data_IF_869662182528
#
_entry.id   IF_869662182528
#
_cell.length_a   1.000
_cell.length_b   1.000
_cell.length_c   1.000
_cell.angle_alpha   90.00
_cell.angle_beta   90.00
_cell.angle_gamma   90.00
#
_symmetry.space_group_name_H-M   'P 1'
#
loop_
_entity.id
_entity.type
_entity.pdbx_description
1 polymer ?
#
# COMPACT_ATOMS: atom_id res chain seq x y z
N UNK A 1 -29.08 30.88 -36.55
CA UNK A 1 -29.04 29.98 -34.91
C UNK A 1 -27.81 29.15 -34.83
N UNK A 2 -26.51 29.76 -33.55
CA UNK A 2 -25.99 29.39 -33.80
C UNK A 2 -26.41 27.89 -32.75
N UNK A 3 -25.59 26.77 -33.18
CA UNK A 3 -25.72 25.20 -32.77
C UNK A 3 -24.68 25.54 -31.09
N UNK A 4 -25.42 25.59 -30.29
CA UNK A 4 -24.68 25.01 -28.62
C UNK A 4 -24.18 23.56 -28.83
N UNK A 5 -23.26 22.91 -29.58
CA UNK A 5 -23.16 21.86 -29.09
C UNK A 5 -22.62 21.37 -27.73
N UNK A 6 -23.16 21.31 -26.57
CA UNK A 6 -22.87 20.98 -25.46
C UNK A 6 -21.51 20.24 -25.13
N UNK A 7 -20.18 20.72 -24.77
CA UNK A 7 -19.28 19.73 -24.62
C UNK A 7 -19.16 18.51 -23.60
N UNK A 8 -18.95 17.27 -23.62
CA UNK A 8 -19.31 15.64 -23.08
C UNK A 8 -18.91 16.32 -21.37
N UNK A 9 -19.46 16.86 -20.81
CA UNK A 9 -19.05 16.70 -19.35
C UNK A 9 -18.48 15.81 -18.48
N UNK A 10 -18.05 14.65 -19.46
CA UNK A 10 -17.03 13.07 -18.88
C UNK A 10 -15.57 13.80 -18.81
N UNK A 11 -15.17 14.72 -19.53
CA UNK A 11 -13.84 15.01 -19.74
C UNK A 11 -12.83 15.37 -18.18
N UNK A 12 -13.96 16.02 -17.51
CA UNK A 12 -13.70 17.59 -16.18
C UNK A 12 -13.82 16.39 -14.93
N UNK A 13 -14.06 14.84 -14.77
CA UNK A 13 -14.05 14.65 -13.78
C UNK A 13 -12.84 13.58 -13.87
N UNK A 14 -12.60 12.75 -14.93
CA UNK A 14 -11.22 12.30 -15.11
C UNK A 14 -10.11 12.59 -14.77
N UNK A 15 -10.31 14.06 -15.22
CA UNK A 15 -9.12 15.36 -14.75
C UNK A 15 -8.69 15.31 -13.18
N UNK A 16 -9.93 15.64 -12.47
CA UNK A 16 -9.89 15.77 -11.04
C UNK A 16 -9.39 14.31 -10.39
N UNK A 17 -10.18 13.15 -11.16
CA UNK A 17 -9.99 12.05 -10.56
C UNK A 17 -8.59 11.27 -10.43
N UNK A 18 -7.64 11.69 -11.51
CA UNK A 18 -6.06 11.77 -11.69
C UNK A 18 -5.44 12.52 -11.02
N UNK A 19 -5.56 13.56 -11.21
CA UNK A 19 -5.18 14.94 -9.89
C UNK A 19 -5.23 14.69 -8.84
N UNK A 20 -6.25 14.02 -8.15
CA UNK A 20 -6.47 13.62 -6.95
C UNK A 20 -5.65 12.49 -6.54
N UNK A 21 -5.48 11.33 -7.40
CA UNK A 21 -4.61 10.01 -6.60
C UNK A 21 -3.29 10.42 -6.95
N UNK A 22 -3.01 11.22 -7.73
CA UNK A 22 -1.47 11.99 -8.28
C UNK A 22 -1.09 12.79 -7.04
N UNK A 23 -2.22 13.33 -5.77
CA UNK A 23 -1.62 14.17 -4.82
C UNK A 23 -1.83 13.31 -3.98
N UNK A 24 -2.46 12.40 -3.32
CA UNK A 24 -2.75 11.41 -2.36
C UNK A 24 -1.81 10.05 -2.70
N UNK A 25 -1.18 9.71 -4.03
CA UNK A 25 -0.20 8.81 -4.03
C UNK A 25 1.19 9.80 -3.55
N UNK A 26 1.16 11.18 -3.90
CA UNK A 26 2.49 12.14 -3.14
C UNK A 26 2.40 11.96 -2.26
N UNK A 27 1.61 12.28 -1.60
CA UNK A 27 0.77 12.72 0.11
C UNK A 27 1.43 11.16 0.69
N UNK A 28 1.16 10.22 0.41
CA UNK A 28 1.22 8.87 0.91
C UNK A 28 2.87 9.04 1.15
N UNK A 29 3.47 8.43 -0.27
CA UNK A 29 4.84 8.51 -0.11
C UNK A 29 5.60 9.73 1.05
N UNK A 30 5.40 10.82 0.47
CA UNK A 30 5.77 11.97 1.35
C UNK A 30 5.81 11.82 2.77
N UNK A 31 4.33 11.15 3.41
CA UNK A 31 4.53 10.80 4.60
C UNK A 31 5.24 9.48 5.37
N UNK A 32 5.20 8.45 4.33
CA UNK A 32 6.14 7.09 4.64
C UNK A 32 7.49 8.09 4.84
N UNK A 33 8.23 8.53 4.12
CA UNK A 33 9.23 8.90 3.83
C UNK A 33 9.79 9.64 4.91
N UNK A 34 9.22 10.37 5.21
CA UNK A 34 9.13 11.18 6.45
C UNK A 34 8.95 10.85 7.94
N UNK A 35 8.22 9.99 7.92
CA UNK A 35 8.30 8.98 9.02
C UNK A 35 9.24 7.82 9.44
N UNK A 36 9.44 7.27 8.06
CA UNK A 36 10.58 6.55 8.41
C UNK A 36 12.02 7.23 8.43
N UNK A 37 12.33 8.32 8.52
CA UNK A 37 12.97 9.30 8.00
C UNK A 37 13.70 9.76 9.99
N UNK A 38 12.32 10.10 10.28
CA UNK A 38 11.85 10.28 11.61
C UNK A 38 12.59 9.51 12.61
N UNK A 39 12.09 8.26 12.41
CA UNK A 39 12.12 7.08 13.00
C UNK A 39 13.44 6.65 12.98
N UNK A 40 13.66 6.48 12.10
CA UNK A 40 15.81 6.48 11.94
C UNK A 40 16.43 7.44 12.37
N UNK A 41 16.45 8.90 12.19
CA UNK A 41 17.04 9.53 13.20
C UNK A 41 17.04 9.32 14.59
N UNK A 42 15.70 8.72 15.04
CA UNK A 42 15.88 8.58 16.63
C UNK A 42 16.11 7.30 16.95
N UNK A 43 16.04 6.35 16.44
CA UNK A 43 17.18 5.39 16.38
C UNK A 43 18.65 5.28 16.27
N UNK A 44 19.32 6.24 15.49
CA UNK A 44 20.65 6.48 15.25
C UNK A 44 21.07 7.69 16.85
N UNK A 45 19.89 8.29 16.95
CA UNK A 45 20.19 9.23 17.99
C UNK A 45 20.32 8.74 19.72
N UNK A 46 19.82 7.91 19.60
CA UNK A 46 19.41 7.10 20.67
C UNK A 46 20.78 6.41 21.81
N UNK A 47 21.13 6.83 23.02
CA UNK A 47 21.72 5.81 23.58
C UNK A 47 22.29 4.41 23.51
N UNK A 48 22.84 3.87 23.19
CA UNK A 48 23.22 2.49 23.00
C UNK A 48 23.76 1.94 22.09
N UNK A 49 24.07 0.66 21.59
CA UNK A 49 24.61 -0.22 20.18
C UNK A 49 23.04 0.22 19.26
N UNK A 50 23.35 0.41 18.29
CA UNK A 50 22.20 0.80 17.02
C UNK A 50 21.71 -0.66 17.01
N UNK A 51 22.81 -1.49 16.79
CA UNK A 51 22.41 -3.20 16.84
C UNK A 51 21.49 -4.29 17.33
N UNK A 52 21.92 -3.63 18.59
CA UNK A 52 21.17 -4.32 20.16
C UNK A 52 19.68 -4.45 20.48
N UNK A 53 19.18 -2.72 19.79
CA UNK A 53 17.78 -2.66 20.27
C UNK A 53 16.89 -3.11 19.13
N UNK A 54 15.25 -3.14 20.12
CA UNK A 54 14.38 -3.73 19.07
C UNK A 54 14.18 -1.87 18.44
N UNK A 55 13.43 -1.63 17.05
CA UNK A 55 12.83 -0.38 16.98
C UNK A 55 11.92 0.68 17.68
N UNK A 56 10.97 -0.57 17.90
CA UNK A 56 10.34 -0.32 19.09
C UNK A 56 10.54 0.36 20.47
N UNK A 57 12.04 0.33 21.00
CA UNK A 57 12.40 0.52 22.61
C UNK A 57 12.70 1.99 21.91
N UNK A 58 12.83 2.52 21.32
CA UNK A 58 12.96 3.98 21.32
C UNK A 58 11.81 4.75 21.29
N UNK A 59 10.56 4.24 21.63
CA UNK A 59 9.37 4.75 21.79
C UNK A 59 8.67 4.81 23.10
N UNK A 60 9.85 3.72 24.16
CA UNK A 60 9.28 3.90 25.31
C UNK A 60 9.13 4.91 25.92
N UNK A 61 7.95 4.41 27.06
CA UNK A 61 7.82 6.44 27.86
C UNK A 61 9.34 6.10 28.62
N UNK A 62 9.21 7.39 28.56
CA UNK A 62 10.68 8.79 29.80
C UNK A 62 11.27 8.55 28.88
N UNK A 63 11.82 7.79 27.59
CA UNK A 63 12.96 8.28 26.78
C UNK A 63 13.04 9.94 25.86
N UNK A 64 14.12 10.14 26.05
CA UNK A 64 14.27 11.72 25.76
C UNK A 64 13.56 11.65 23.83
N UNK A 65 13.69 11.02 23.19
CA UNK A 65 13.36 10.21 21.28
C UNK A 65 12.10 9.52 21.74
N UNK A 66 11.25 9.35 22.52
CA UNK A 66 10.12 8.48 22.23
C UNK A 66 8.79 9.35 21.67
N UNK A 67 8.88 10.76 21.95
CA UNK A 67 7.54 11.49 20.95
C UNK A 67 8.10 11.35 19.75
N UNK A 68 9.02 11.66 19.29
CA UNK A 68 9.70 12.00 17.87
C UNK A 68 9.21 10.87 16.40
N UNK A 69 9.58 9.31 17.86
CA UNK A 69 9.02 7.90 17.39
C UNK A 69 8.11 7.62 16.92
N UNK A 70 7.28 8.04 17.62
CA UNK A 70 5.77 7.62 17.85
C UNK A 70 5.20 8.43 16.84
N UNK A 71 5.41 9.95 16.59
CA UNK A 71 5.60 10.78 15.60
C UNK A 71 6.03 10.14 14.34
N UNK A 72 6.84 9.53 14.34
CA UNK A 72 7.22 8.88 12.76
C UNK A 72 6.53 7.57 12.50
N UNK A 73 5.74 6.46 13.40
CA UNK A 73 4.87 5.44 13.24
C UNK A 73 3.70 6.43 13.07
N UNK A 74 3.24 7.36 13.56
CA UNK A 74 1.90 7.75 13.29
C UNK A 74 2.09 8.72 11.57
N UNK A 75 3.07 9.33 11.01
CA UNK A 75 2.94 9.31 10.29
C UNK A 75 3.33 8.56 8.98
N UNK A 76 3.86 7.20 9.10
CA UNK A 76 3.72 6.03 8.50
C UNK A 76 2.24 5.60 8.26
N UNK A 77 1.71 5.39 9.37
CA UNK A 77 0.51 4.98 9.59
C UNK A 77 -0.42 5.83 8.49
N UNK A 78 -0.30 7.65 8.77
CA UNK A 78 -1.27 8.06 7.77
C UNK A 78 -1.15 8.07 6.18
N UNK A 79 0.49 7.26 6.47
CA UNK A 79 0.77 7.28 4.60
C UNK A 79 0.06 6.14 3.90
N UNK A 80 0.14 4.78 4.94
CA UNK A 80 -0.57 3.88 4.70
C UNK A 80 -2.05 4.15 4.09
N UNK A 81 -3.36 5.01 5.30
CA UNK A 81 -3.53 5.28 4.96
C UNK A 81 -4.36 6.36 3.88
N UNK A 82 -3.43 6.86 3.41
CA UNK A 82 -3.21 7.69 1.90
C UNK A 82 -3.18 7.12 0.91
N UNK A 83 -2.09 5.53 0.98
CA UNK A 83 -2.30 4.80 0.01
C UNK A 83 -3.36 4.30 -0.06
N UNK A 84 -4.15 3.49 0.84
CA UNK A 84 -5.34 2.39 0.27
C UNK A 84 -6.28 3.87 0.20
N UNK A 85 -5.91 5.16 0.47
CA UNK A 85 -7.18 5.46 -0.46
C UNK A 85 -7.10 6.48 -2.03
N UNK A 86 -5.65 6.23 -2.35
CA UNK A 86 -5.20 6.57 -3.63
C UNK A 86 -5.26 5.11 -4.49
N UNK A 87 -5.56 4.30 -3.93
CA UNK A 87 -5.63 2.75 -4.22
C UNK A 87 -7.04 2.30 -4.46
N UNK A 88 -8.03 3.12 -3.75
CA UNK A 88 -9.80 2.87 -3.63
C UNK A 88 -10.26 2.70 -4.79
N UNK A 89 -9.77 3.07 -6.37
CA UNK A 89 -10.39 2.05 -7.48
C UNK A 89 -10.04 1.01 -7.61
N UNK A 90 -8.61 0.48 -6.80
CA UNK A 90 -8.33 -1.00 -6.79
C UNK A 90 -9.78 -1.69 -6.11
N UNK A 91 -9.39 -3.07 -5.31
CA UNK A 91 -10.62 -3.77 -5.06
C UNK A 91 -10.99 -3.50 -3.51
N UNK A 92 -12.02 -3.49 -2.83
CA UNK A 92 -12.87 -2.83 -1.73
C UNK A 92 -11.41 -3.96 -0.49
N UNK A 93 -10.84 -4.99 -0.88
CA UNK A 93 -10.26 -5.64 0.03
C UNK A 93 -9.02 -5.37 0.11
N UNK A 94 -8.06 -4.87 -0.65
CA UNK A 94 -7.16 -3.79 -0.60
C UNK A 94 -6.96 -2.78 0.39
N UNK A 95 -8.14 -1.98 0.10
CA UNK A 95 -8.19 -0.54 0.64
C UNK A 95 -8.81 -1.01 1.97
N UNK A 96 -9.49 -1.72 2.72
CA UNK A 96 -9.81 -2.24 3.79
C UNK A 96 -8.24 -2.85 4.48
N UNK A 97 -8.17 -3.51 3.78
CA UNK A 97 -6.68 -4.39 4.53
C UNK A 97 -5.60 -3.09 4.55
N UNK A 98 -5.19 -2.04 3.83
CA UNK A 98 -4.47 -0.68 4.03
C UNK A 98 -4.89 0.23 5.79
N UNK A 99 -6.43 0.11 5.34
CA UNK A 99 -7.16 1.11 6.18
C UNK A 99 -6.89 0.15 7.42
N UNK A 100 -7.57 -1.26 7.75
CA UNK A 100 -6.95 -1.91 9.23
C UNK A 100 -5.56 -1.83 9.67
N UNK A 101 -4.49 -2.13 8.02
CA UNK A 101 -2.97 -1.62 8.88
C UNK A 101 -2.88 -0.69 9.15
N UNK A 102 -2.93 0.73 8.97
CA UNK A 102 -2.92 1.75 9.32
C UNK A 102 -3.66 1.94 10.87
N UNK A 103 -4.63 2.07 10.82
CA UNK A 103 -5.12 1.73 12.06
C UNK A 103 -4.49 1.18 13.29
N UNK A 104 -3.72 -0.12 13.01
CA UNK A 104 -2.85 -0.85 13.73
C UNK A 104 -1.59 0.06 14.20
N UNK A 105 -1.23 0.27 13.10
CA UNK A 105 -0.03 0.59 13.18
C UNK A 105 -0.12 2.54 13.90
N UNK A 106 -1.20 3.28 13.64
CA UNK A 106 -1.53 4.31 14.32
C UNK A 106 -2.07 3.76 16.37
N UNK A 107 -2.62 2.74 16.54
CA UNK A 107 -2.72 2.30 18.03
C UNK A 107 -1.04 1.73 18.42
N UNK A 108 -0.10 1.35 17.22
CA UNK A 108 0.92 1.20 17.57
C UNK A 108 1.55 2.04 18.20
N UNK A 109 1.87 2.74 17.49
CA UNK A 109 2.44 4.29 17.48
C UNK A 109 2.03 5.37 18.63
N UNK A 110 0.60 5.30 19.54
CA UNK A 110 0.09 5.96 20.35
C UNK A 110 0.43 5.09 21.70
N UNK A 111 0.35 3.74 21.78
CA UNK A 111 0.83 2.90 22.93
C UNK A 111 2.04 2.94 23.10
N UNK A 112 2.21 3.58 24.92
CA UNK A 112 3.66 3.27 24.91
C UNK A 112 4.35 1.57 25.26
N UNK A 113 5.06 1.58 24.75
CA UNK A 113 5.97 0.39 24.81
C UNK A 113 6.87 0.54 26.19
N UNK A 114 7.12 -0.56 27.28
CA UNK A 114 8.00 -0.45 28.37
C UNK A 114 9.57 -0.79 27.41
N UNK A 115 10.67 -0.43 28.42
CA UNK A 115 11.90 -0.43 27.67
C UNK A 115 12.33 -2.06 27.67
N UNK A 116 11.51 -2.91 27.73
CA UNK A 116 11.80 -4.47 27.60
C UNK A 116 10.56 -4.86 26.84
N UNK A 117 9.72 -4.22 26.48
CA UNK A 117 8.66 -4.30 25.52
C UNK A 117 8.78 -5.92 24.69
N UNK A 118 8.33 -7.18 25.92
CA UNK A 118 8.32 -8.38 26.06
C UNK A 118 7.49 -9.49 25.17
N UNK A 119 8.25 -10.76 24.57
CA UNK A 119 6.81 -11.42 24.59
C UNK A 119 7.30 -12.67 24.96
N UNK A 120 5.97 -13.27 25.95
CA UNK A 120 6.24 -14.08 27.14
C UNK A 120 6.65 -15.30 26.43
N UNK A 121 7.42 -15.87 26.96
CA UNK A 121 7.54 -16.23 28.07
C UNK A 121 8.54 -15.43 29.11
N UNK A 122 9.67 -14.88 28.47
CA UNK A 122 10.96 -14.87 29.11
C UNK A 122 10.88 -13.68 29.72
N UNK A 123 9.78 -12.59 29.92
CA UNK A 123 9.92 -11.59 30.84
C UNK A 123 8.56 -11.23 31.11
N UNK A 124 8.38 -10.12 32.42
CA UNK A 124 6.95 -9.74 32.69
C UNK A 124 6.39 -8.64 31.63
N UNK A 125 5.56 -9.17 31.45
CA UNK A 125 4.64 -8.26 29.66
C UNK A 125 3.75 -7.21 31.19
N UNK A 126 3.47 -5.94 30.21
CA UNK A 126 2.45 -5.22 30.76
C UNK A 126 1.02 -5.68 29.81
N UNK A 127 -0.09 -5.24 30.07
CA UNK A 127 -0.77 -4.81 28.75
C UNK A 127 -0.80 -3.91 28.21
N UNK A 128 0.16 -2.85 27.71
CA UNK A 128 0.41 -1.45 26.66
C UNK A 128 1.55 -2.72 26.02
N UNK A 129 2.29 -3.31 26.47
CA UNK A 129 3.42 -4.06 25.52
C UNK A 129 2.58 -5.05 24.41
N UNK A 130 1.74 -6.05 25.01
CA UNK A 130 0.44 -6.48 24.69
C UNK A 130 -0.32 -6.15 23.27
N UNK A 131 -0.70 -4.93 23.99
CA UNK A 131 -1.30 -4.41 22.58
C UNK A 131 -0.83 -3.19 21.66
N UNK A 132 0.70 -3.21 21.79
CA UNK A 132 1.59 -2.50 20.80
C UNK A 132 2.37 -3.43 19.77
N UNK A 133 2.64 -4.36 20.71
CA UNK A 133 2.91 -5.63 19.82
C UNK A 133 2.27 -6.95 19.56
N UNK A 134 0.69 -6.86 19.60
CA UNK A 134 0.04 -7.42 18.65
C UNK A 134 -0.55 -6.85 17.78
N UNK A 135 -1.10 -4.99 17.71
CA UNK A 135 -1.38 -3.98 17.00
C UNK A 135 -0.18 -4.30 15.99
N UNK A 136 1.38 -4.03 16.38
CA UNK A 136 2.30 -4.37 15.39
C UNK A 136 2.14 -5.56 14.69
N UNK A 137 2.40 -7.08 15.18
CA UNK A 137 2.05 -7.85 14.38
C UNK A 137 1.26 -8.28 13.38
N UNK A 138 -0.24 -7.76 13.66
CA UNK A 138 -1.16 -7.76 12.73
C UNK A 138 -1.24 -6.71 11.61
N UNK A 139 -0.83 -5.62 11.86
CA UNK A 139 -0.30 -4.84 11.12
C UNK A 139 0.36 -5.06 10.15
N UNK A 140 1.45 -5.97 9.95
CA UNK A 140 2.15 -6.30 9.42
C UNK A 140 1.82 -7.57 8.78
N UNK A 141 1.53 -8.41 9.75
CA UNK A 141 0.27 -9.62 8.34
C UNK A 141 -0.35 -9.13 7.38
N UNK A 142 -1.39 -8.12 8.12
CA UNK A 142 -2.42 -7.69 7.07
C UNK A 142 -1.43 -6.61 6.00
N UNK A 143 -0.52 -5.74 5.96
CA UNK A 143 0.16 -5.67 5.24
C UNK A 143 0.92 -6.73 4.09
N UNK A 144 1.62 -7.37 4.51
CA UNK A 144 1.87 -8.82 4.06
C UNK A 144 0.93 -9.27 3.36
N UNK A 145 0.14 -9.61 3.51
CA UNK A 145 -1.47 -9.68 3.16
C UNK A 145 -1.71 -9.13 1.45
N UNK A 146 -1.70 -7.64 1.93
CA UNK A 146 -1.96 -6.95 0.83
C UNK A 146 -0.84 -7.18 -0.37
N UNK A 147 0.79 -6.96 -0.04
CA UNK A 147 1.45 -7.61 -1.09
C UNK A 147 1.13 -8.68 -1.33
N UNK A 148 0.80 -9.85 -0.73
CA UNK A 148 0.57 -10.98 -1.26
C UNK A 148 -0.68 -11.03 -2.49
N UNK A 149 -1.87 -10.27 -1.69
CA UNK A 149 -2.59 -10.16 -2.88
C UNK A 149 -2.82 -9.47 -4.15
N UNK A 150 -1.73 -8.76 -3.77
CA UNK A 150 -1.53 -7.87 -4.98
C UNK A 150 -0.28 -8.80 -6.37
N UNK A 151 0.32 -9.35 -5.67
CA UNK A 151 1.93 -9.61 -6.31
C UNK A 151 1.27 -10.99 -6.46
N UNK A 152 0.35 -12.06 -6.34
CA UNK A 152 0.24 -13.33 -6.58
C UNK A 152 -1.41 -13.21 -7.22
N UNK A 153 -2.10 -12.26 -7.90
CA UNK A 153 -3.12 -12.05 -8.16
C UNK A 153 -3.27 -13.08 -9.51
N UNK A 154 -2.15 -12.83 -10.45
CA UNK A 154 -2.16 -13.83 -11.77
C UNK A 154 -2.37 -15.54 -11.16
N UNK A 155 -1.61 -15.69 -10.05
CA UNK A 155 -2.21 -17.09 -9.84
C UNK A 155 -3.24 -18.15 -9.62
N UNK A 156 -4.25 -16.61 -8.78
CA UNK A 156 -5.41 -16.67 -8.83
C UNK A 156 -6.29 -16.68 -10.06
N UNK A 157 -5.79 -16.49 -11.15
CA UNK A 157 -7.01 -16.38 -12.71
C UNK A 157 -7.34 -18.09 -13.07
N UNK A 158 -6.90 -18.91 -12.03
CA UNK A 158 -6.99 -20.25 -12.51
C UNK A 158 -9.07 -20.43 -12.15
N UNK A 159 -9.12 -20.95 -13.97
CA UNK A 159 -10.78 -21.27 -13.25
C UNK A 159 -11.80 -21.52 -12.35
N UNK A 160 -11.13 -22.90 -12.03
CA UNK A 160 -11.24 -23.86 -10.99
C UNK A 160 -11.38 -23.13 -9.53
N UNK A 161 -10.19 -22.20 -9.02
CA UNK A 161 -10.30 -21.71 -7.80
C UNK A 161 -11.34 -20.08 -7.96
N UNK A 162 -11.56 -19.34 -9.09
CA UNK A 162 -12.44 -18.49 -9.36
C UNK A 162 -13.33 -18.63 -9.39
N UNK A 163 -14.45 -20.05 -9.30
CA UNK A 163 -15.44 -20.34 -8.90
C UNK A 163 -15.90 -20.48 -7.39
N UNK A 164 -14.48 -21.24 -7.00
CA UNK A 164 -14.38 -21.15 -5.13
C UNK A 164 -14.76 -19.97 -4.18
N UNK A 165 -14.24 -18.47 -5.28
CA UNK A 165 -13.78 -17.63 -4.33
C UNK A 165 -14.61 -16.53 -5.27
N UNK A 166 -15.85 -16.64 -5.68
CA UNK A 166 -16.58 -15.89 -6.37
C UNK A 166 -17.12 -15.10 -5.72
N UNK A 167 -17.10 -14.82 -4.47
CA UNK A 167 -17.36 -13.07 -3.86
C UNK A 167 -16.15 -12.52 -3.72
N UNK A 168 -14.83 -12.45 -3.95
CA UNK A 168 -13.45 -11.94 -3.93
C UNK A 168 -13.18 -11.54 -5.21
N UNK A 169 -12.66 -12.11 -6.53
CA UNK A 169 -11.96 -12.51 -7.26
C UNK A 169 -11.68 -11.69 -8.66
N UNK A 170 -12.60 -11.38 -9.54
CA UNK A 170 -12.70 -10.85 -10.77
C UNK A 170 -12.38 -8.89 -10.93
N UNK A 171 -12.43 -8.19 -10.05
CA UNK A 171 -11.75 -7.14 -10.17
C UNK A 171 -10.59 -6.87 -10.00
N UNK A 172 -10.11 -7.61 -9.18
CA UNK A 172 -8.32 -7.46 -8.64
C UNK A 172 -7.32 -7.75 -9.86
N UNK A 173 -7.47 -8.44 -10.93
CA UNK A 173 -7.00 -9.31 -11.72
C UNK A 173 -6.63 -8.33 -13.04
N UNK A 174 -7.28 -7.53 -13.32
CA UNK A 174 -7.52 -6.30 -14.27
C UNK A 174 -6.52 -4.97 -13.80
N UNK A 175 -6.93 -4.45 -12.99
CA UNK A 175 -6.08 -3.50 -12.61
C UNK A 175 -4.83 -3.26 -12.29
N UNK A 176 -4.03 -3.72 -11.95
CA UNK A 176 -2.66 -3.80 -10.99
C UNK A 176 -1.55 -4.19 -12.47
N UNK A 177 -1.02 -3.23 -12.87
CA UNK A 177 0.44 -3.51 -13.78
C UNK A 177 1.03 -4.32 -13.29
N UNK A 178 2.20 -4.95 -14.56
CA UNK A 178 3.04 -5.68 -13.72
C UNK A 178 3.95 -5.59 -13.09
N UNK A 179 4.28 -3.86 -13.00
CA UNK A 179 5.72 -3.06 -12.06
C UNK A 179 4.98 -3.63 -10.80
N UNK A 180 3.85 -3.61 -10.60
CA UNK A 180 3.25 -3.10 -9.31
C UNK A 180 2.97 -4.76 -8.64
N UNK A 181 2.71 -5.81 -9.55
CA UNK A 181 2.58 -7.14 -8.94
C UNK A 181 4.05 -7.69 -8.82
N UNK A 182 5.09 -7.40 -9.62
CA UNK A 182 6.24 -7.64 -9.35
C UNK A 182 6.95 -7.44 -7.94
N UNK A 183 6.76 -5.77 -7.90
CA UNK A 183 7.52 -5.40 -6.34
C UNK A 183 6.92 -5.93 -5.30
N UNK A 184 5.18 -6.08 -5.36
CA UNK A 184 4.42 -6.82 -4.24
C UNK A 184 4.62 -8.25 -4.17
N UNK A 185 4.96 -8.94 -5.43
CA UNK A 185 5.20 -10.23 -5.26
C UNK A 185 7.10 -10.02 -4.49
N UNK A 186 8.09 -9.70 -4.85
CA UNK A 186 9.02 -9.35 -3.94
C UNK A 186 8.84 -9.15 -2.52
N UNK A 187 8.55 -7.94 -2.36
CA UNK A 187 7.91 -7.95 -1.12
C UNK A 187 7.13 -8.81 0.00
N UNK A 188 5.76 -9.96 -0.50
CA UNK A 188 5.68 -10.27 -0.09
C UNK A 188 6.93 -11.46 0.43
N UNK A 189 7.40 -11.83 -0.71
CA UNK A 189 8.73 -13.14 -0.84
C UNK A 189 9.65 -12.77 0.43
N UNK A 190 9.86 -11.24 0.42
CA UNK A 190 10.53 -11.38 1.85
C UNK A 190 10.16 -11.33 3.29
N UNK A 191 8.96 -10.90 2.86
CA UNK A 191 8.23 -10.25 4.02
C UNK A 191 7.57 -11.03 5.27
N UNK A 192 7.18 -12.09 4.43
CA UNK A 192 6.66 -13.55 5.10
C UNK A 192 7.97 -14.21 5.42
N UNK A 193 9.34 -14.64 5.22
CA UNK A 193 10.09 -15.45 5.82
C UNK A 193 10.69 -14.28 6.97
N UNK A 194 10.89 -13.37 6.77
CA UNK A 194 11.34 -12.22 7.63
C UNK A 194 10.67 -12.06 8.92
N UNK A 195 9.17 -12.20 8.51
CA UNK A 195 8.13 -12.37 9.58
C UNK A 195 8.11 -13.41 10.45
N UNK A 196 8.04 -14.20 9.76
CA UNK A 196 8.35 -16.12 10.27
C UNK A 196 9.25 -15.60 11.12
N UNK A 197 10.71 -15.83 10.42
CA UNK A 197 11.78 -15.85 10.97
C UNK A 197 11.62 -15.69 12.77
N UNK A 198 11.27 -13.76 12.81
CA UNK A 198 10.80 -12.69 13.84
C UNK A 198 9.99 -13.39 14.90
N UNK A 199 8.96 -14.28 14.70
CA UNK A 199 8.58 -14.73 15.39
C UNK A 199 8.87 -15.78 16.22
N UNK A 200 9.74 -16.42 15.27
CA UNK A 200 10.19 -17.96 15.71
C UNK A 200 11.40 -17.66 17.00
N UNK A 201 12.22 -16.95 16.24
CA UNK A 201 13.24 -16.15 17.04
C UNK A 201 12.49 -15.26 18.49
N UNK A 202 11.80 -14.74 18.55
CA UNK A 202 11.05 -14.42 19.49
C UNK A 202 10.72 -15.51 20.42
N UNK A 203 9.57 -16.62 19.97
CA UNK A 203 9.40 -17.47 20.91
C UNK A 203 10.45 -18.56 21.36
N UNK A 204 11.41 -18.61 20.59
CA UNK A 204 11.98 -19.56 20.83
C UNK A 204 13.61 -19.39 21.61
N UNK A 205 14.11 -17.92 21.23
CA UNK A 205 15.54 -17.25 21.88
C UNK A 205 15.24 -16.13 22.72
N UNK A 206 13.64 -15.33 22.82
CA UNK A 206 13.24 -14.43 23.15
C UNK A 206 14.07 -12.97 22.62
N UNK A 207 14.14 -11.64 23.57
CA UNK A 207 15.17 -10.00 23.12
C UNK A 207 16.48 -11.30 22.46
N UNK A 208 16.60 -10.41 21.72
CA UNK A 208 17.76 -10.04 21.09
C UNK A 208 18.91 -9.61 19.82
N UNK A 209 19.74 -9.48 19.29
CA UNK A 209 20.46 -8.99 18.48
C UNK A 209 19.88 -9.35 16.92
N UNK A 210 19.85 -10.53 16.79
CA UNK A 210 19.05 -11.71 16.14
C UNK A 210 17.78 -10.69 15.45
N UNK A 211 16.96 -11.00 16.47
CA UNK A 211 15.57 -10.35 16.47
C UNK A 211 14.94 -8.67 15.70
N UNK A 212 16.19 -7.93 16.60
CA UNK A 212 16.55 -6.56 15.99
C UNK A 212 16.75 -6.53 14.68
N UNK A 213 17.45 -7.12 14.27
CA UNK A 213 18.09 -7.29 12.52
C UNK A 213 16.81 -7.81 12.33
N UNK A 214 16.32 -8.33 12.75
CA UNK A 214 15.50 -9.12 11.72
C UNK A 214 13.45 -8.09 11.43
N UNK A 215 13.39 -7.51 12.56
CA UNK A 215 12.58 -6.10 12.59
C UNK A 215 13.30 -5.07 11.46
N UNK A 216 14.42 -4.58 11.78
CA UNK A 216 14.58 -3.78 10.78
C UNK A 216 14.75 -3.97 9.58
N UNK A 217 15.08 -5.23 9.22
CA UNK A 217 14.45 -5.81 7.53
C UNK A 217 13.50 -5.66 6.75
N UNK A 218 12.26 -6.46 8.01
CA UNK A 218 11.15 -6.28 7.95
C UNK A 218 10.41 -5.02 7.37
N UNK A 219 11.02 -4.04 8.48
CA UNK A 219 10.58 -2.72 8.39
C UNK A 219 11.10 -1.73 6.61
N UNK A 220 12.65 -2.52 6.72
CA UNK A 220 13.04 -1.82 5.29
C UNK A 220 11.87 -2.49 4.10
N UNK A 221 12.06 -3.49 4.47
CA UNK A 221 10.91 -4.06 3.17
C UNK A 221 9.51 -3.30 3.06
N UNK A 222 8.74 -3.52 4.43
CA UNK A 222 7.83 -2.74 4.14
C UNK A 222 7.76 -1.18 3.69
N UNK A 223 8.38 -0.51 4.31
CA UNK A 223 9.01 1.06 3.49
C UNK A 223 9.48 1.20 2.19
N UNK A 224 9.62 0.44 1.64
CA UNK A 224 10.44 0.38 0.05
C UNK A 224 9.23 0.01 -0.55
N UNK A 225 8.66 -0.99 -0.37
CA UNK A 225 7.51 -1.41 -0.97
C UNK A 225 6.05 -0.43 -1.06
N UNK A 226 5.80 0.19 0.47
CA UNK A 226 5.29 1.61 0.49
C UNK A 226 5.10 2.58 -0.49
N UNK A 227 6.95 3.02 -0.53
CA UNK A 227 7.90 4.16 -1.40
C UNK A 227 7.60 3.74 -3.10
N UNK A 228 7.48 2.59 -3.21
CA UNK A 228 7.30 1.74 -4.47
C UNK A 228 5.89 1.98 -5.03
N UNK A 229 5.52 1.89 -4.31
CA UNK A 229 3.95 1.32 -4.74
C UNK A 229 3.24 3.28 -4.75
N UNK A 230 3.29 4.00 -3.74
CA UNK A 230 3.14 5.68 -3.91
C UNK A 230 3.82 6.10 -5.15
N UNK A 231 5.17 5.76 -5.61
CA UNK A 231 5.30 6.01 -7.00
C UNK A 231 4.72 5.65 -8.47
N UNK A 232 4.30 4.27 -7.88
CA UNK A 232 3.61 3.42 -9.37
C UNK A 232 2.52 4.30 -9.31
N UNK A 233 1.93 4.49 -8.71
CA UNK A 233 0.36 5.65 -8.39
C UNK A 233 0.44 6.56 -8.70
N UNK A 234 1.71 7.63 -8.78
CA UNK A 234 2.14 8.80 -9.35
C UNK A 234 2.13 8.47 -11.06
N UNK A 235 2.89 7.69 -10.79
CA UNK A 235 3.44 7.40 -12.10
C UNK A 235 2.23 6.98 -13.33
N UNK A 236 0.98 6.72 -12.75
CA UNK A 236 0.36 6.04 -13.72
C UNK A 236 -0.82 6.98 -13.96
N UNK A 237 -0.72 7.80 -12.60
CA UNK A 237 -1.56 9.21 -12.90
C UNK A 237 -0.87 10.59 -14.49
N UNK A 238 -0.14 10.27 -14.96
CA UNK A 238 0.98 10.67 -14.86
C UNK A 238 0.80 10.89 -17.17
N UNK A 239 0.85 9.45 -17.64
CA UNK A 239 0.24 8.73 -18.40
C UNK A 239 -1.08 9.44 -19.38
N UNK A 240 -0.84 10.58 -20.23
CA UNK A 240 -2.24 11.42 -20.73
C UNK A 240 -2.21 9.97 -21.74
N UNK A 241 -3.37 9.23 -21.59
CA UNK A 241 -4.02 8.59 -23.12
C UNK A 241 -4.43 9.49 -24.07
N UNK A 242 -3.46 10.65 -24.98
CA UNK A 242 -3.91 10.91 -25.56
C UNK A 242 -5.18 10.64 -26.58
N UNK A 243 -5.98 11.18 -25.96
CA UNK A 243 -7.58 10.08 -26.76
C UNK A 243 -7.28 10.26 -28.28
N UNK A 244 -7.45 8.77 -28.54
CA UNK A 244 -7.59 8.52 -30.12
C UNK A 244 -8.69 8.82 -30.44
N UNK A 245 -9.27 10.03 -30.73
CA UNK A 245 -10.17 10.46 -31.51
C UNK A 245 -10.55 11.83 -32.41
N UNK A 246 -9.12 11.68 -33.12
CA UNK A 246 -9.30 12.41 -34.48
C UNK A 246 -8.62 11.53 -35.67
N UNK A 247 -8.86 10.67 -35.75
CA UNK A 247 -8.43 9.73 -36.89
C UNK A 247 -9.38 9.43 -36.99
N UNK A 248 -11.19 9.19 -36.67
CA UNK A 248 -11.71 8.67 -37.70
C UNK A 248 -11.63 9.18 -39.24
N UNK A 249 -11.13 8.45 -39.80
CA UNK A 249 -11.18 9.31 -41.56
C UNK A 249 -12.27 9.37 -42.37
N UNK A 250 -12.78 10.66 -42.69
CA UNK A 250 -14.05 10.81 -42.78
C UNK A 250 -14.32 9.86 -43.50
N UNK A 251 -15.79 8.91 -43.26
CA UNK A 251 -16.87 8.65 -43.99
C UNK A 251 -17.13 8.92 -45.51
N UNK A 252 -15.99 8.61 -45.99
CA UNK A 252 -16.14 9.12 -47.49
C UNK A 252 -17.88 8.88 -47.83
N UNK A 253 -18.24 9.75 -47.98
CA UNK A 253 -20.04 9.39 -48.97
C UNK A 253 -19.72 8.57 -50.27
N UNK A 254 -19.62 7.18 -49.96
CA UNK A 254 -19.78 6.63 -51.72
C UNK A 254 -21.14 6.91 -51.96
N UNK A 255 -21.73 7.27 -52.75
CA UNK A 255 -22.99 7.88 -53.53
C UNK A 255 -23.66 6.58 -52.99
N UNK A 256 -24.80 6.95 -52.51
CA UNK A 256 -25.96 6.72 -53.27
C UNK A 256 -25.98 7.03 -54.36
N UNK A 257 -25.90 5.89 -55.63
CA UNK A 257 -26.34 5.79 -56.52
C UNK A 257 -27.85 5.39 -56.78
N UNK A 258 -28.73 6.53 -56.76
CA UNK A 258 -30.27 6.28 -56.97
C UNK A 258 -30.25 5.66 -58.49
N UNK A 259 -30.73 4.20 -58.55
CA UNK A 259 -31.78 3.68 -59.62
C UNK A 259 -32.72 3.58 -59.56
N UNK A 260 -33.09 5.31 -60.13
CA UNK A 260 -34.13 5.20 -60.92
C UNK A 260 -34.09 4.80 -62.30
N UNK A 261 -34.65 4.05 -62.61
CA UNK A 261 -35.04 3.61 -64.18
C UNK A 261 -34.83 1.96 -64.40
N UNK A 262 -36.86 1.40 -64.74
CA UNK A 262 -36.97 2.20 -65.29
C UNK A 262 -38.79 0.99 -64.91
N UNK A 263 -40.32 1.66 -65.83
CA UNK A 263 -41.11 1.16 -66.08
C UNK A 263 -40.91 1.75 -67.23
N UNK A 264 -41.50 0.93 -68.66
CA UNK A 264 -43.13 0.72 -68.81
C UNK A 264 -43.31 -0.42 -69.45
N UNK A 265 -45.17 -1.02 -69.76
CA UNK A 265 -45.67 -2.10 -70.40
C UNK A 265 -45.25 -3.55 -70.07
#
# INVERSE_FOLDING_TARGET
MPKITAEPATTRGDARDAALTRILGGAAGGAVLVGAAVMLVTLVASPGSWLAGYVSETGTAGLRFAVAYRTGLILLAAGVALLGLALRPAPRPVAALLGVAAFLAAVSGVVPCTNQCPLPPFEPTTLSDVVHTAASIIGMVMLAGVMAMIGFSSLLRSPALTRALSFFAPAVVAFFRPASRRLSAVGATLMVPLGAALGLTMLFAGRGPVGAILERLALTVAVSWLIGMSLLTILRSSVKVESWSRSIPPHSKTGSRSSNDASPS
#
